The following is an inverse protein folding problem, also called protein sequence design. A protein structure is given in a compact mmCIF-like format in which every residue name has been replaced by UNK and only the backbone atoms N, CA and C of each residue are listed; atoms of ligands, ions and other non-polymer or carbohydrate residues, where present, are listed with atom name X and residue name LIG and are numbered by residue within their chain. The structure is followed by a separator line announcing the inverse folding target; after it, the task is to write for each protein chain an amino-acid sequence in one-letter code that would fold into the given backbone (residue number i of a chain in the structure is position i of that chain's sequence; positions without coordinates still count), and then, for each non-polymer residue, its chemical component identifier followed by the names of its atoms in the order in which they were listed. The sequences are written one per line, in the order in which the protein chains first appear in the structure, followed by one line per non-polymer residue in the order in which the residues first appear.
data_IF_224797335824
#
_entry.id   IF_224797335824
#
_cell.length_a   1.000
_cell.length_b   1.000
_cell.length_c   1.000
_cell.angle_alpha   90.00
_cell.angle_beta   90.00
_cell.angle_gamma   90.00
#
_symmetry.space_group_name_H-M   'P 1'
#
loop_
_entity.id
_entity.type
_entity.pdbx_description
1 polymer ?
#
# COMPACT_ATOMS: atom_id res chain seq x y z
N UNK A 1 13.90 -1.00 -0.11
CA UNK A 1 12.78 -0.31 -0.48
C UNK A 1 11.84 -0.73 0.28
N UNK A 2 10.86 -1.45 -0.25
CA UNK A 2 9.75 -2.02 -0.18
C UNK A 2 9.71 -2.55 1.47
N UNK A 3 10.98 -3.32 2.03
CA UNK A 3 10.56 -3.91 3.55
C UNK A 3 11.08 -2.54 4.35
N UNK A 4 11.96 -1.87 3.93
CA UNK A 4 11.83 -0.41 4.80
C UNK A 4 10.43 -0.18 5.11
N UNK A 5 9.64 0.50 3.89
CA UNK A 5 8.63 1.10 3.64
C UNK A 5 7.18 0.26 4.62
N UNK A 6 7.40 -1.06 4.53
CA UNK A 6 6.40 -1.88 5.05
C UNK A 6 6.97 -1.86 6.58
N UNK A 7 7.99 -2.25 6.87
CA UNK A 7 8.37 -1.85 8.75
C UNK A 7 7.90 -0.55 9.10
N UNK A 8 8.29 0.82 8.21
CA UNK A 8 7.37 1.89 8.79
C UNK A 8 5.60 1.87 8.62
N UNK A 9 5.60 1.26 7.67
CA UNK A 9 3.96 1.28 7.70
C UNK A 9 3.12 0.11 8.87
N UNK A 10 3.85 -0.77 9.45
CA UNK A 10 3.73 -1.50 10.49
C UNK A 10 3.73 -0.76 11.74
N UNK A 11 4.97 -0.14 11.86
CA UNK A 11 4.82 0.71 13.29
C UNK A 11 4.01 1.71 13.05
N UNK A 12 3.49 2.76 12.11
CA UNK A 12 2.74 3.28 12.46
C UNK A 12 1.24 2.86 12.11
N UNK A 13 1.12 2.04 11.76
CA UNK A 13 -0.33 0.66 12.11
C UNK A 13 -0.17 0.65 13.38
N UNK A 14 0.91 0.16 14.30
CA UNK A 14 0.75 -0.27 15.72
C UNK A 14 0.21 1.05 16.73
N UNK A 15 0.22 2.27 16.07
CA UNK A 15 -0.68 2.99 16.93
C UNK A 15 -2.18 3.27 16.74
N UNK A 16 -2.87 3.56 17.73
CA UNK A 16 -4.19 3.62 17.16
C UNK A 16 -4.75 4.91 16.98
N UNK A 17 -4.07 5.67 15.79
CA UNK A 17 -4.55 6.75 15.87
C UNK A 17 -5.03 7.34 13.96
N UNK A 18 -6.28 6.64 13.62
CA UNK A 18 -6.30 7.00 12.17
C UNK A 18 -6.04 7.71 10.89
N UNK A 19 -6.07 9.17 11.65
CA UNK A 19 -6.16 10.41 10.52
C UNK A 19 -4.31 10.70 10.39
N UNK A 20 -3.94 10.24 11.65
CA UNK A 20 -2.13 10.40 11.79
C UNK A 20 -1.83 9.69 10.87
N UNK A 21 -2.01 8.08 11.00
CA UNK A 21 -1.25 7.06 10.54
C UNK A 21 -1.39 7.64 8.81
N UNK A 22 -2.81 8.04 8.06
CA UNK A 22 -3.01 8.21 7.00
C UNK A 22 -1.78 9.31 6.37
N UNK A 23 -1.65 10.78 7.15
CA UNK A 23 -0.80 11.59 6.81
C UNK A 23 0.89 11.39 6.97
N UNK A 24 1.05 10.34 7.81
CA UNK A 24 2.15 9.56 7.55
C UNK A 24 3.14 8.73 6.68
N UNK A 25 1.26 7.80 6.01
CA UNK A 25 1.56 6.67 5.27
C UNK A 25 1.34 7.58 4.01
N UNK A 26 0.70 8.51 3.37
CA UNK A 26 0.92 9.03 1.97
C UNK A 26 2.66 9.66 1.68
N UNK A 27 3.43 10.03 2.69
CA UNK A 27 4.48 10.76 2.58
C UNK A 27 5.80 8.96 2.33
N UNK A 28 5.80 8.57 3.33
CA UNK A 28 6.23 6.99 3.21
C UNK A 28 6.65 6.19 1.52
N UNK A 29 4.72 6.03 1.32
CA UNK A 29 4.33 5.20 -0.47
C UNK A 29 5.04 6.18 -1.03
N UNK A 30 4.57 7.58 -1.32
CA UNK A 30 5.32 8.34 -2.30
C UNK A 30 6.64 8.44 -2.22
N UNK A 31 7.60 8.22 -1.29
CA UNK A 31 8.97 7.53 -0.98
C UNK A 31 9.32 6.52 -1.31
N UNK A 32 8.71 5.28 -1.43
CA UNK A 32 8.90 4.22 -2.04
C UNK A 32 8.42 4.23 -2.90
N UNK A 33 7.58 4.68 -3.84
CA UNK A 33 7.61 4.68 -5.46
C UNK A 33 8.58 5.41 -5.84
N UNK A 34 8.79 6.90 -5.28
CA UNK A 34 9.96 7.54 -6.18
C UNK A 34 11.23 6.58 -6.11
N UNK A 35 11.61 5.78 -4.77
CA UNK A 35 12.80 4.78 -4.99
C UNK A 35 12.64 3.67 -5.91
N UNK A 36 11.82 2.84 -5.74
CA UNK A 36 11.59 1.84 -7.00
C UNK A 36 11.64 2.37 -8.15
N UNK A 37 11.11 3.62 -8.81
CA UNK A 37 11.10 3.89 -9.97
C UNK A 37 12.79 4.75 -10.48
N UNK A 38 13.37 4.85 -9.60
CA UNK A 38 15.04 5.11 -9.63
C UNK A 38 15.66 3.91 -9.54
N UNK A 39 15.32 3.18 -9.22
CA UNK A 39 16.04 1.64 -9.06
C UNK A 39 15.47 0.77 -10.34
N UNK A 40 14.76 1.05 -10.95
CA UNK A 40 14.32 0.75 -12.31
C UNK A 40 15.15 1.87 -13.51
N UNK A 41 15.61 2.77 -13.27
CA UNK A 41 16.16 3.44 -13.82
C UNK A 41 15.37 4.45 -14.50
N UNK A 42 14.22 4.69 -14.29
CA UNK A 42 12.55 5.61 -14.89
C UNK A 42 13.05 6.81 -14.18
N UNK A 43 12.26 7.60 -14.43
CA UNK A 43 12.23 9.42 -13.95
C UNK A 43 11.04 9.14 -12.91
N UNK A 44 11.40 9.65 -11.75
CA UNK A 44 10.55 9.38 -10.74
C UNK A 44 10.11 11.08 -11.29
N UNK A 45 8.38 10.64 -10.38
CA UNK A 45 7.60 11.88 -10.99
C UNK A 45 6.62 11.87 -9.59
N UNK A 46 7.10 12.91 -8.88
CA UNK A 46 5.69 13.42 -7.65
C UNK A 46 4.53 13.42 -7.72
N UNK A 47 3.91 13.65 -9.09
CA UNK A 47 2.76 13.99 -9.16
C UNK A 47 1.92 12.22 -9.37
N UNK A 48 2.67 11.32 -10.62
CA UNK A 48 2.60 10.18 -10.49
C UNK A 48 2.71 9.41 -9.33
N UNK A 49 3.63 9.96 -7.89
CA UNK A 49 3.81 8.42 -7.41
C UNK A 49 2.49 9.63 -6.23
N UNK A 50 1.96 10.42 -6.16
CA UNK A 50 0.75 10.93 -5.38
C UNK A 50 -0.83 10.37 -5.86
N UNK A 51 -0.46 10.54 -7.23
CA UNK A 51 -1.56 9.80 -8.04
C UNK A 51 -1.93 7.87 -7.71
N UNK A 52 -0.42 7.86 -7.29
CA UNK A 52 -0.36 6.15 -7.18
C UNK A 52 -1.09 5.61 -6.14
N UNK A 53 -0.99 6.78 -4.61
CA UNK A 53 -0.74 6.74 -3.18
C UNK A 53 -2.22 6.97 -3.18
N UNK A 54 -2.78 7.67 -4.15
CA UNK A 54 -4.02 8.30 -3.93
C UNK A 54 -5.31 7.16 -4.42
N UNK A 55 -4.96 6.68 -5.32
CA UNK A 55 -5.76 5.48 -5.70
C UNK A 55 -5.33 4.39 -5.09
N UNK A 56 -4.63 4.07 -3.67
CA UNK A 56 -4.38 2.78 -2.92
C UNK A 56 -5.18 3.03 -1.81
N UNK A 57 -5.48 4.57 -1.48
CA UNK A 57 -6.42 5.07 -0.43
C UNK A 57 -7.68 4.62 -1.00
N UNK A 58 -8.37 5.18 -1.99
CA UNK A 58 -9.45 4.59 -2.91
C UNK A 58 -9.55 3.23 -2.84
N UNK A 59 -9.17 2.23 -3.40
CA UNK A 59 -9.09 1.02 -3.35
C UNK A 59 -8.59 0.38 -1.85
N UNK A 60 -8.02 0.80 -1.24
CA UNK A 60 -7.85 0.14 0.37
C UNK A 60 -8.72 0.71 1.40
N UNK A 61 -9.84 1.63 0.92
CA UNK A 61 -10.61 2.35 1.80
C UNK A 61 -11.33 1.38 2.52
N UNK A 62 -12.32 0.73 1.68
CA UNK A 62 -13.47 -0.17 2.61
C UNK A 62 -12.06 -1.71 3.70
N UNK A 63 -10.68 -1.69 3.52
CA UNK A 63 -10.08 -2.28 4.11
C UNK A 63 -9.72 -1.36 5.55
N UNK A 64 -9.37 -0.32 5.21
CA UNK A 64 -9.55 0.50 6.50
C UNK A 64 -10.27 0.80 7.37
N UNK A 65 -11.29 1.11 6.81
CA UNK A 65 -12.61 0.96 7.55
C UNK A 65 -13.16 -0.29 8.73
N UNK A 66 -12.88 -1.31 7.44
CA UNK A 66 -12.96 -2.61 8.47
C UNK A 66 -11.97 -3.12 9.85
N UNK A 67 -11.11 -1.90 9.25
CA UNK A 67 -9.75 -2.32 10.54
C UNK A 67 -10.60 -1.51 11.21
N UNK A 68 -10.63 -0.31 11.08
CA UNK A 68 -11.29 0.61 12.05
C UNK A 68 -12.17 -0.12 12.96
N UNK A 69 -13.39 -0.62 12.54
CA UNK A 69 -14.24 -1.30 13.63
C UNK A 69 -14.03 -2.24 14.14
N UNK A 70 -12.97 -3.34 13.92
CA UNK A 70 -12.48 -4.06 14.65
C UNK A 70 -11.93 -3.86 15.64
N UNK A 71 -10.66 -3.07 15.60
CA UNK A 71 -9.83 -2.01 16.42
C UNK A 71 -10.50 -1.20 17.18
N UNK A 72 -11.90 -0.64 16.77
CA UNK A 72 -12.48 0.09 18.02
C UNK A 72 -13.76 -0.97 18.58
N UNK A 73 -13.98 -2.49 18.41
CA UNK A 73 -14.63 -3.26 19.20
C UNK A 73 -13.52 -3.55 20.38
N UNK A 74 -12.63 -3.99 20.00
CA UNK A 74 -11.52 -4.78 20.56
C UNK A 74 -11.26 -3.98 22.00
N UNK A 75 -11.20 -2.58 21.95
CA UNK A 75 -11.44 -1.80 23.07
C UNK A 75 -11.78 -2.08 24.06
N UNK A 76 -12.81 -2.73 24.12
CA UNK A 76 -13.91 -2.80 25.21
C UNK A 76 -13.52 -4.22 25.90
N UNK A 77 -12.85 -5.03 25.40
CA UNK A 77 -11.96 -6.25 25.88
C UNK A 77 -10.81 -6.07 26.73
N UNK A 78 -10.46 -6.22 27.89
CA UNK A 78 -9.63 -6.15 28.49
C UNK A 78 -7.90 -7.16 27.45
N UNK A 79 -6.85 -5.84 27.80
CA UNK A 79 -6.26 -6.80 26.70
C UNK A 79 -6.09 -6.50 25.27
N UNK A 80 -7.49 -6.02 25.06
CA UNK A 80 -7.78 -5.95 23.06
C UNK A 80 -7.35 -4.80 22.35
N UNK A 81 -6.57 -3.83 23.22
CA UNK A 81 -5.64 -2.96 22.52
C UNK A 81 -4.47 -3.37 22.37
N UNK A 82 -3.75 -4.44 22.59
CA UNK A 82 -2.43 -5.57 22.14
C UNK A 82 -2.89 -5.94 20.98
N UNK A 83 -4.21 -6.77 20.87
CA UNK A 83 -5.02 -7.93 19.65
C UNK A 83 -4.83 -6.57 18.86
N UNK A 84 -5.62 -5.26 18.80
CA UNK A 84 -6.11 -4.53 18.03
C UNK A 84 -4.42 -3.90 17.38
N UNK A 85 -3.70 -3.40 18.56
CA UNK A 85 -2.37 -2.73 17.43
C UNK A 85 -1.60 -3.93 16.57
N UNK A 86 -1.46 -5.62 16.79
CA UNK A 86 -0.61 -6.19 16.05
C UNK A 86 -1.65 -6.63 14.83
N UNK A 87 -2.77 -6.29 14.81
CA UNK A 87 -3.80 -6.47 13.86
C UNK A 87 -3.50 -5.31 12.62
N UNK A 88 -3.83 -4.06 13.71
CA UNK A 88 -3.25 -2.92 12.65
C UNK A 88 -1.71 -2.99 12.03
N UNK A 89 -0.63 -3.27 12.51
CA UNK A 89 0.69 -3.27 12.14
C UNK A 89 0.86 -4.67 10.91
N UNK A 90 -0.35 -5.90 11.44
CA UNK A 90 0.19 -6.46 10.35
C UNK A 90 -0.73 -6.11 8.40
N UNK A 91 -1.67 -5.66 9.08
CA UNK A 91 -2.71 -4.86 7.94
C UNK A 91 -1.96 -3.96 6.58
N UNK A 92 -1.59 -3.38 8.16
CA UNK A 92 -0.96 -1.43 7.17
C UNK A 92 0.58 -2.69 6.39
N UNK A 93 1.30 -3.18 7.28
CA UNK A 93 2.47 -3.82 6.24
C UNK A 93 2.39 -5.01 5.07
N UNK A 94 1.19 -5.32 5.61
CA UNK A 94 0.55 -6.10 3.82
C UNK A 94 0.24 -5.60 3.06
N UNK A 95 -0.30 -4.01 2.96
CA UNK A 95 -1.28 -2.96 2.03
C UNK A 95 -0.21 -2.46 1.79
N UNK A 96 1.25 -1.99 2.13
CA UNK A 96 2.12 -1.22 1.65
C UNK A 96 3.14 -2.46 1.24
N UNK A 97 3.69 -3.54 1.25
CA UNK A 97 3.98 -4.54 0.86
C UNK A 97 3.05 -5.08 -0.59
N UNK A 98 1.89 -5.32 -0.54
CA UNK A 98 1.15 -5.34 -2.22
C UNK A 98 1.05 -3.98 -2.73
N UNK A 99 1.26 -2.94 -2.47
CA UNK A 99 1.22 -1.66 -3.33
C UNK A 99 2.94 -1.52 -3.34
N UNK A 100 4.07 -1.60 -3.13
CA UNK A 100 5.26 -2.01 -3.55
C UNK A 100 5.48 -2.62 -4.50
N UNK A 101 4.65 -4.20 -4.30
CA UNK A 101 5.15 -5.06 -5.31
C UNK A 101 4.07 -4.79 -6.88
N UNK A 102 3.08 -4.09 -6.79
CA UNK A 102 2.29 -3.94 -7.42
C UNK A 102 2.85 -2.82 -8.58
N UNK A 103 3.66 -1.60 -7.88
CA UNK A 103 4.59 -0.83 -8.51
C UNK A 103 5.13 -1.13 -9.18
N UNK A 104 6.28 -1.93 -8.61
CA UNK A 104 7.45 -2.70 -9.31
C UNK A 104 6.82 -3.64 -10.39
N UNK A 105 5.94 -4.32 -10.51
CA UNK A 105 5.32 -4.78 -11.92
C UNK A 105 5.04 -4.08 -12.56
N UNK A 106 4.43 -2.67 -12.47
CA UNK A 106 4.60 -1.54 -13.38
C UNK A 106 6.04 -0.81 -13.91
N UNK A 107 6.59 -1.11 -13.13
CA UNK A 107 8.20 -0.60 -13.66
C UNK A 107 8.41 -1.84 -14.49
N UNK A 108 8.29 -2.95 -14.27
CA UNK A 108 9.06 -3.64 -14.87
C UNK A 108 8.15 -4.16 -16.53
N UNK A 109 6.71 -3.59 -16.69
CA UNK A 109 5.92 -3.64 -17.99
C UNK A 109 6.72 -2.24 -18.55
N UNK A 110 6.83 -1.49 -17.84
CA UNK A 110 7.51 -0.18 -18.72
C UNK A 110 8.77 -0.25 -19.07
N UNK A 111 9.90 -1.01 -18.56
CA UNK A 111 11.05 -1.54 -18.96
C UNK A 111 11.15 -2.63 -20.20
N UNK A 112 9.64 -3.02 -20.42
CA UNK A 112 9.78 -4.22 -21.57
C UNK A 112 8.60 -3.15 -23.05
N UNK A 113 8.95 -1.95 -22.58
CA UNK A 113 8.20 -1.01 -24.03
C UNK A 113 9.42 -0.16 -24.62
N UNK A 114 9.70 0.17 -25.87
CA UNK A 114 9.76 1.11 -26.32
C UNK A 114 10.28 2.75 -25.67
N UNK A 115 11.55 3.00 -25.38
CA UNK A 115 11.89 4.60 -25.30
C UNK A 115 10.41 5.32 -25.43
N UNK A 116 10.32 5.80 -26.40
CA UNK A 116 9.42 6.69 -27.16
C UNK A 116 7.75 5.68 -25.99
N UNK A 117 7.17 4.65 -26.43
CA UNK A 117 6.30 4.11 -26.04
C UNK A 117 6.20 3.98 -24.02
N UNK A 118 7.15 3.94 -23.51
CA UNK A 118 7.60 3.92 -22.23
C UNK A 118 7.24 5.12 -21.57
N UNK A 119 7.65 6.80 -22.27
CA UNK A 119 7.73 8.05 -21.91
C UNK A 119 6.21 8.26 -22.33
N UNK A 120 5.49 7.80 -23.32
CA UNK A 120 4.10 8.43 -23.55
C UNK A 120 2.84 7.15 -22.50
N UNK A 121 3.54 6.00 -22.13
CA UNK A 121 3.07 5.32 -21.11
C UNK A 121 3.15 5.77 -19.81
N UNK A 122 4.43 6.20 -19.60
CA UNK A 122 4.33 7.11 -17.81
C UNK A 122 3.82 8.59 -18.20
N UNK A 123 3.38 8.85 -18.67
CA UNK A 123 2.95 10.43 -18.96
C UNK A 123 1.36 10.13 -19.05
N UNK A 124 0.72 8.98 -19.06
CA UNK A 124 -1.00 8.78 -19.21
C UNK A 124 -1.47 8.26 -17.97
N UNK A 125 -2.91 8.24 -18.32
CA UNK A 125 -3.62 7.38 -16.89
C UNK A 125 -3.32 5.84 -17.15
N UNK A 126 -2.86 5.65 -17.98
CA UNK A 126 -2.66 3.62 -18.21
C UNK A 126 -1.39 3.56 -17.07
N UNK A 127 -0.67 4.02 -16.69
CA UNK A 127 -0.04 4.06 -15.54
C UNK A 127 -0.72 3.88 -14.10
N UNK A 128 -1.82 4.22 -14.08
CA UNK A 128 -2.49 3.72 -12.76
C UNK A 128 -3.20 3.18 -12.73
N UNK A 129 -4.16 2.82 -14.28
CA UNK A 129 -5.11 1.74 -14.27
C UNK A 129 -4.05 0.65 -14.22
N UNK A 130 -2.90 0.47 -14.57
CA UNK A 130 -1.90 -0.96 -14.57
C UNK A 130 -1.80 -1.46 -13.42
N UNK A 131 -1.27 -0.29 -12.67
CA UNK A 131 -1.31 0.13 -11.19
C UNK A 131 -2.02 -0.57 -10.25
N UNK A 132 -3.34 -0.19 -10.65
CA UNK A 132 -4.83 -0.68 -10.03
C UNK A 132 -5.03 -2.26 -10.09
N UNK A 133 -4.97 -2.40 -11.77
CA UNK A 133 -4.77 -4.31 -11.71
C UNK A 133 -4.00 -5.08 -11.30
N UNK A 134 -2.66 -4.48 -11.17
CA UNK A 134 -1.68 -4.88 -10.60
C UNK A 134 -1.95 -5.66 -8.85
N UNK A 135 -2.32 -4.04 -8.52
CA UNK A 135 -3.01 -4.26 -6.53
C UNK A 135 -3.84 -4.89 -6.35
N UNK A 136 -4.93 -5.12 -7.45
CA UNK A 136 -6.42 -6.07 -7.24
C UNK A 136 -5.92 -7.75 -7.71
N UNK A 137 -4.83 -7.45 -8.42
CA UNK A 137 -4.30 -9.11 -8.54
C UNK A 137 -3.60 -9.40 -7.85
N UNK A 138 -2.88 -8.92 -6.74
CA UNK A 138 -1.93 -8.78 -6.03
C UNK A 138 -2.74 -9.14 -4.37
N UNK A 139 -4.13 -8.49 -4.23
CA UNK A 139 -4.68 -8.65 -3.15
C UNK A 139 -5.55 -9.74 -3.18
N UNK A 140 -6.08 -10.33 -4.93
CA UNK A 140 -6.90 -11.74 -4.88
C UNK A 140 -5.71 -12.71 -4.60
N UNK A 141 -4.77 -12.97 -4.71
CA UNK A 141 -3.48 -13.52 -4.42
C UNK A 141 -3.19 -13.68 -2.73
N UNK A 142 -2.81 -12.76 -2.40
CA UNK A 142 -2.22 -12.84 -1.36
C UNK A 142 -3.15 -12.95 -0.14
N UNK A 143 -2.38 -13.36 0.92
CA UNK A 143 -3.15 -13.96 2.42
C UNK A 143 -3.84 -12.53 3.49
N UNK A 144 -4.22 -11.44 2.36
CA UNK A 144 -4.53 -10.78 3.41
C UNK A 144 -5.54 -10.65 3.86
N UNK A 145 -6.84 -11.76 2.77
CA UNK A 145 -7.86 -11.94 3.67
C UNK A 145 -7.98 -13.55 4.52
N UNK A 146 -7.23 -14.13 4.33
CA UNK A 146 -6.54 -15.07 5.27
C UNK A 146 -6.66 -14.75 6.54
N UNK A 147 -5.15 -13.63 6.46
CA UNK A 147 -5.00 -12.85 7.86
C UNK A 147 -6.22 -12.38 8.49
N UNK A 148 -6.75 -11.41 8.05
CA UNK A 148 -8.05 -11.21 8.40
C UNK A 148 -9.30 -12.24 9.38
N UNK A 149 -9.23 -13.01 8.42
CA UNK A 149 -9.54 -14.22 8.42
C UNK A 149 -9.37 -14.84 9.99
N UNK A 150 -8.07 -15.06 10.01
CA UNK A 150 -7.33 -15.56 10.76
C UNK A 150 -6.97 -14.36 12.32
N UNK A 151 -7.23 -13.35 12.43
CA UNK A 151 -7.57 -12.53 13.42
C UNK A 151 -8.94 -12.45 13.86
N UNK A 152 -9.99 -13.13 13.35
CA UNK A 152 -11.01 -13.23 13.72
C UNK A 152 -11.61 -14.30 14.24
N UNK A 153 -10.89 -15.68 14.43
CA UNK A 153 -10.73 -17.19 14.35
C UNK A 153 -9.64 -17.23 15.49
#
# INVERSE_FOLDING_TARGET
MINQAVALAAGIGATPIPFADAALLVPNQVTMIARITAAYGLPPSKTRALAIAGSVVLTGGATMAGRYAVTSLLKFVPGGAIAGSAISATVAGALTKAVGMAWARVCEYAMGLTPERRDAFLASSEVTEKFVGFLKAGNSTSGIVKVAKRALT
#
